data_IF_762959714522
#
_entry.id   IF_762959714522
#
_cell.length_a   1.000
_cell.length_b   1.000
_cell.length_c   1.000
_cell.angle_alpha   90.00
_cell.angle_beta   90.00
_cell.angle_gamma   90.00
#
_symmetry.space_group_name_H-M   'P 1'
#
loop_
_entity.id
_entity.type
_entity.pdbx_description
1 polymer ?
#
# COMPACT_ATOMS: atom_id res chain seq x y z
N UNK A 1 -22.20 -7.91 33.00
CA UNK A 1 -21.39 -7.59 32.33
C UNK A 1 -20.25 -8.13 32.41
N UNK A 2 -19.49 -9.14 31.45
CA UNK A 2 -18.29 -10.15 31.61
C UNK A 2 -17.05 -9.05 31.41
N UNK A 3 -16.00 -9.25 32.50
CA UNK A 3 -15.28 -8.39 32.14
C UNK A 3 -14.22 -8.95 31.25
N UNK A 4 -13.70 -8.20 30.40
CA UNK A 4 -13.16 -7.63 28.69
C UNK A 4 -11.78 -8.20 29.42
N UNK A 5 -10.75 -9.32 29.59
CA UNK A 5 -9.58 -9.35 29.86
C UNK A 5 -8.60 -9.27 28.99
N UNK A 6 -8.87 -8.91 27.62
CA UNK A 6 -8.19 -8.59 26.86
C UNK A 6 -7.00 -7.25 27.17
N UNK A 7 -6.18 -7.14 26.71
CA UNK A 7 -4.70 -6.62 26.75
C UNK A 7 -5.29 -5.12 25.80
N UNK A 8 -4.56 -3.64 26.21
CA UNK A 8 -5.23 -2.64 25.01
C UNK A 8 -4.73 -3.02 23.49
N UNK A 9 -3.22 -4.29 23.54
CA UNK A 9 -2.61 -4.07 22.25
C UNK A 9 -4.18 -5.41 21.65
N UNK A 10 -4.41 -6.45 22.59
CA UNK A 10 -5.20 -7.51 21.65
C UNK A 10 -6.59 -6.83 20.89
N UNK A 11 -6.60 -5.65 21.90
CA UNK A 11 -7.98 -4.94 21.67
C UNK A 11 -7.92 -3.93 20.42
N UNK A 12 -6.37 -3.37 20.43
CA UNK A 12 -5.96 -2.38 19.23
C UNK A 12 -6.25 -3.44 17.66
N UNK A 13 -5.72 -4.92 18.03
CA UNK A 13 -5.67 -5.90 16.97
C UNK A 13 -6.76 -6.23 16.27
N UNK A 14 -7.79 -6.54 17.36
CA UNK A 14 -8.88 -6.94 16.98
C UNK A 14 -9.55 -5.64 16.24
N UNK A 15 -9.45 -4.63 16.68
CA UNK A 15 -10.14 -3.21 16.02
C UNK A 15 -9.76 -3.14 14.51
N UNK A 16 -8.45 -3.44 14.50
CA UNK A 16 -7.84 -2.85 13.04
C UNK A 16 -7.90 -4.23 12.37
N UNK A 17 -8.08 -5.17 12.95
CA UNK A 17 -8.29 -6.07 11.64
C UNK A 17 -10.46 -6.61 11.52
N UNK A 18 -11.14 -6.26 12.21
CA UNK A 18 -12.52 -5.41 12.21
C UNK A 18 -12.51 -4.37 11.01
N UNK A 19 -11.97 -3.43 11.30
CA UNK A 19 -11.91 -1.98 10.57
C UNK A 19 -11.43 -2.88 8.78
N UNK A 20 -10.35 -3.12 8.71
CA UNK A 20 -10.24 -4.07 7.58
C UNK A 20 -11.00 -4.93 6.62
N UNK A 21 -11.27 -5.75 7.46
CA UNK A 21 -13.05 -6.55 6.98
C UNK A 21 -13.79 -5.88 7.24
N UNK A 22 -14.02 -5.08 7.32
CA UNK A 22 -15.09 -3.65 6.96
C UNK A 22 -14.51 -3.08 6.00
N UNK A 23 -13.68 -2.66 5.48
CA UNK A 23 -12.99 -1.74 4.69
C UNK A 23 -13.21 -2.91 3.24
N UNK A 24 -12.77 -3.84 3.02
CA UNK A 24 -12.71 -5.30 2.05
C UNK A 24 -13.89 -5.25 1.80
N UNK A 25 -15.15 -5.26 2.88
CA UNK A 25 -16.37 -5.66 2.49
C UNK A 25 -17.42 -4.38 1.51
N UNK A 26 -16.91 -3.28 1.95
CA UNK A 26 -17.46 -2.36 1.50
C UNK A 26 -16.88 -2.14 -0.33
N UNK A 27 -15.67 -2.38 -0.98
CA UNK A 27 -15.15 -2.54 -0.98
C UNK A 27 -15.89 -3.47 -2.51
N UNK A 28 -15.55 -5.03 -1.74
CA UNK A 28 -16.51 -5.99 -2.36
C UNK A 28 -17.91 -5.45 -2.96
N UNK A 29 -19.15 -4.75 -2.29
CA UNK A 29 -19.84 -4.22 -2.48
C UNK A 29 -20.13 -3.27 -3.41
N UNK A 30 -19.15 -2.33 -3.54
CA UNK A 30 -19.30 -1.51 -4.53
C UNK A 30 -18.94 -2.24 -5.93
N UNK A 31 -18.10 -3.19 -6.08
CA UNK A 31 -17.31 -3.92 -7.23
C UNK A 31 -18.36 -4.24 -7.84
N UNK A 32 -19.33 -5.41 -6.95
CA UNK A 32 -20.46 -6.32 -7.08
C UNK A 32 -21.83 -5.68 -7.62
N UNK A 33 -21.93 -4.55 -7.38
CA UNK A 33 -23.01 -3.82 -8.01
C UNK A 33 -22.89 -2.29 -8.79
N UNK A 34 -21.54 -2.32 -9.08
CA UNK A 34 -20.89 -0.92 -10.32
C UNK A 34 -20.09 -1.25 -10.93
N UNK A 35 -19.32 -2.45 -10.84
CA UNK A 35 -18.15 -2.84 -11.93
C UNK A 35 -16.94 -2.09 -11.65
N UNK A 36 -16.81 -1.80 -12.90
CA UNK A 36 -15.80 -0.64 -13.45
C UNK A 36 -15.75 0.52 -12.38
N UNK A 37 -16.99 0.77 -12.69
CA UNK A 37 -17.31 2.38 -11.81
C UNK A 37 -16.93 2.11 -10.30
N UNK A 38 -17.67 1.30 -9.80
CA UNK A 38 -17.49 0.89 -8.28
C UNK A 38 -15.60 1.04 -8.48
N UNK A 39 -15.16 0.46 -9.21
CA UNK A 39 -13.59 0.69 -9.02
C UNK A 39 -12.90 1.85 -9.30
N UNK A 40 -13.35 2.33 -10.34
CA UNK A 40 -13.00 3.74 -10.39
C UNK A 40 -13.17 4.75 -9.33
N UNK A 41 -14.73 4.95 -8.54
CA UNK A 41 -14.83 5.62 -7.43
C UNK A 41 -13.70 5.21 -6.41
N UNK A 42 -13.56 3.30 -6.00
CA UNK A 42 -12.10 3.00 -4.82
C UNK A 42 -11.12 3.97 -4.94
N UNK A 43 -10.69 4.15 -6.47
CA UNK A 43 -9.48 4.36 -7.07
C UNK A 43 -9.25 6.03 -6.45
N UNK A 44 -10.30 6.35 -7.02
CA UNK A 44 -10.56 8.03 -6.87
C UNK A 44 -10.33 8.37 -5.67
N UNK A 45 -11.66 7.80 -4.33
CA UNK A 45 -11.10 7.75 -3.11
C UNK A 45 -9.32 7.84 -2.44
N UNK A 46 -9.24 6.55 -2.44
CA UNK A 46 -7.38 6.15 -2.72
C UNK A 46 -6.57 7.29 -2.87
N UNK A 47 -6.62 7.73 -4.36
CA UNK A 47 -5.98 8.82 -4.45
C UNK A 47 -6.57 10.39 -3.40
N UNK A 48 -7.68 10.49 -3.27
CA UNK A 48 -7.97 11.25 -2.78
C UNK A 48 -7.21 11.97 -1.42
N UNK A 49 -7.19 10.64 -0.61
CA UNK A 49 -6.58 9.83 0.66
C UNK A 49 -5.37 10.27 0.37
N UNK A 50 -4.43 9.72 -0.61
CA UNK A 50 -2.97 10.15 -0.82
C UNK A 50 -2.32 11.01 -1.07
N UNK A 51 -3.29 11.80 -1.83
CA UNK A 51 -3.23 13.70 -1.72
C UNK A 51 -3.04 14.33 -0.46
N UNK A 52 -4.12 14.16 0.14
CA UNK A 52 -4.11 14.17 1.34
C UNK A 52 -3.36 14.42 2.29
N UNK A 53 -2.24 13.45 2.53
CA UNK A 53 -1.63 12.73 2.87
C UNK A 53 0.39 13.36 2.61
N UNK A 54 0.06 13.74 1.14
CA UNK A 54 1.64 14.03 0.90
C UNK A 54 1.94 15.83 1.03
N UNK A 55 1.42 16.63 1.28
CA UNK A 55 1.87 18.04 2.38
C UNK A 55 2.32 17.66 3.48
N UNK A 56 2.12 16.90 4.15
CA UNK A 56 2.33 16.70 6.15
C UNK A 56 3.69 15.61 5.59
N UNK A 57 3.80 14.53 5.00
CA UNK A 57 4.63 14.03 4.53
C UNK A 57 5.73 14.09 4.04
N UNK A 58 5.56 14.85 2.83
CA UNK A 58 6.49 15.96 2.03
C UNK A 58 7.29 17.15 2.98
N UNK A 59 6.48 17.60 4.30
CA UNK A 59 7.15 18.05 5.64
C UNK A 59 8.08 17.10 6.31
N UNK A 60 7.81 16.09 6.69
CA UNK A 60 8.48 15.05 7.49
C UNK A 60 9.96 14.57 7.01
N UNK A 61 9.71 14.27 5.53
CA UNK A 61 10.72 13.64 5.17
C UNK A 61 12.21 14.67 4.87
N UNK A 62 12.18 15.79 4.22
CA UNK A 62 12.95 16.93 4.04
C UNK A 62 13.47 16.61 2.35
N UNK A 63 13.73 15.23 2.13
CA UNK A 63 15.17 14.83 0.84
C UNK A 63 14.17 14.68 -0.08
N UNK A 64 12.83 13.90 0.58
CA UNK A 64 12.15 12.80 -0.54
C UNK A 64 12.21 12.08 -1.79
N UNK A 65 14.32 11.53 -1.55
CA UNK A 65 14.60 10.92 -2.44
C UNK A 65 14.01 9.45 -2.14
N UNK A 66 14.46 8.49 -3.26
CA UNK A 66 13.63 7.36 -3.19
C UNK A 66 13.87 5.96 -2.15
N UNK A 67 14.84 6.30 -1.40
CA UNK A 67 14.90 5.61 0.51
C UNK A 67 14.29 6.00 0.99
N UNK A 68 14.20 7.38 0.99
CA UNK A 68 13.10 8.12 1.90
C UNK A 68 11.99 8.12 1.84
N UNK A 69 11.17 7.88 0.36
CA UNK A 69 10.10 7.69 0.17
C UNK A 69 9.93 6.25 0.47
N UNK A 70 10.70 5.42 -0.02
CA UNK A 70 10.30 3.87 0.34
C UNK A 70 10.68 3.75 1.72
N UNK A 71 11.05 4.21 2.63
CA UNK A 71 10.95 3.91 4.06
C UNK A 71 9.68 4.98 4.84
N UNK A 72 9.43 6.00 4.11
CA UNK A 72 7.59 6.07 4.32
C UNK A 72 6.54 5.05 4.25
N UNK A 73 6.78 4.66 3.03
CA UNK A 73 5.88 3.57 2.37
C UNK A 73 5.97 2.22 3.28
N UNK A 74 7.22 1.64 3.70
CA UNK A 74 7.49 0.68 4.53
C UNK A 74 6.92 0.99 6.06
N UNK A 75 6.93 2.49 6.56
CA UNK A 75 6.67 2.86 8.11
C UNK A 75 4.76 2.31 7.90
N UNK A 76 4.21 3.16 6.93
CA UNK A 76 2.98 2.72 6.67
C UNK A 76 2.46 1.41 6.66
N UNK A 77 3.13 0.42 5.78
CA UNK A 77 2.70 -0.82 5.77
C UNK A 77 3.23 -1.67 6.96
N UNK A 78 3.97 -1.05 7.48
CA UNK A 78 4.38 -1.83 9.08
C UNK A 78 3.46 -1.30 10.38
N UNK A 79 2.66 0.22 10.57
CA UNK A 79 1.45 0.28 10.99
C UNK A 79 0.40 -0.59 10.86
N UNK A 80 0.32 -0.92 9.90
CA UNK A 80 -1.43 -1.94 9.41
C UNK A 80 -1.23 -3.19 9.80
N UNK A 81 0.28 -4.07 9.20
CA UNK A 81 0.79 -5.14 9.65
C UNK A 81 1.53 -5.66 10.76
N UNK A 82 0.63 -6.94 11.52
CA UNK A 82 1.32 -7.06 12.61
C UNK A 82 2.78 -7.85 12.65
N UNK A 83 2.79 -8.89 11.57
CA UNK A 83 3.92 -9.41 11.20
C UNK A 83 5.17 -8.55 10.96
N UNK A 84 5.46 -8.36 11.72
CA UNK A 84 6.97 -7.02 11.18
C UNK A 84 8.32 -7.76 10.37
N UNK A 85 7.76 -8.98 10.36
CA UNK A 85 8.82 -10.06 10.14
C UNK A 85 8.41 -10.08 8.71
N UNK A 86 7.97 -10.07 8.27
CA UNK A 86 6.21 -10.11 6.81
C UNK A 86 6.70 -9.40 5.99
N UNK A 87 7.07 -7.38 6.91
CA UNK A 87 7.64 -6.66 5.42
C UNK A 87 8.97 -6.24 5.38
N UNK A 88 9.49 -6.78 4.18
CA UNK A 88 11.06 -6.36 4.12
C UNK A 88 11.71 -5.24 2.45
N UNK A 89 12.36 -4.26 3.02
CA UNK A 89 12.98 -4.35 1.88
C UNK A 89 13.60 -5.19 1.15
N UNK A 90 13.71 -5.24 -0.02
CA UNK A 90 13.87 -5.87 -1.23
C UNK A 90 15.07 -5.34 -1.87
N UNK A 91 16.17 -4.42 -1.96
CA UNK A 91 17.38 -3.23 -2.98
C UNK A 91 17.09 -4.23 -4.26
N UNK A 92 17.14 -3.60 -5.00
CA UNK A 92 17.66 -3.98 -6.10
C UNK A 92 17.78 -3.22 -6.67
N UNK A 93 19.74 -2.36 -7.13
CA UNK A 93 20.12 -1.28 -7.10
C UNK A 93 19.96 -0.66 -6.70
N UNK A 94 20.69 0.94 -7.10
CA UNK A 94 20.11 2.48 -6.55
C UNK A 94 19.27 3.15 -7.49
N UNK A 95 18.48 2.12 -8.47
CA UNK A 95 17.48 2.84 -8.65
C UNK A 95 16.10 2.52 -9.00
N UNK A 96 15.60 1.32 -8.07
CA UNK A 96 14.68 0.75 -7.89
C UNK A 96 14.68 -0.01 -6.76
N UNK A 97 13.74 0.44 -5.77
CA UNK A 97 13.25 -0.32 -4.43
C UNK A 97 12.09 -1.20 -4.20
N UNK A 98 12.76 -1.97 -3.48
CA UNK A 98 11.26 -3.11 -3.77
C UNK A 98 10.74 -3.47 -2.60
N UNK A 99 9.82 -2.80 -1.85
CA UNK A 99 8.61 -3.18 -0.74
C UNK A 99 8.41 -4.63 -0.81
N UNK A 100 8.81 -5.62 -0.26
CA UNK A 100 8.05 -7.30 -0.14
C UNK A 100 7.54 -7.49 1.26
N UNK A 101 6.18 -7.54 0.88
CA UNK A 101 5.00 -8.24 2.02
C UNK A 101 4.53 -9.03 1.71
N UNK A 102 4.67 -10.30 2.65
CA UNK A 102 4.30 -12.25 2.54
C UNK A 102 3.00 -12.11 3.10
N UNK A 103 2.38 -11.03 3.80
CA UNK A 103 0.89 -11.02 4.34
C UNK A 103 0.21 -9.43 3.81
N UNK A 104 -1.36 -9.88 3.03
CA UNK A 104 -2.00 -9.21 2.72
C UNK A 104 -2.77 -8.27 4.39
N UNK A 105 -2.75 -7.27 4.77
CA UNK A 105 -3.41 -6.85 5.92
C UNK A 105 -4.85 -7.17 5.66
N UNK A 106 -5.63 -6.75 4.42
CA UNK A 106 -6.63 -6.48 3.93
C UNK A 106 -7.06 -7.88 3.50
N UNK A 107 -6.66 -8.50 3.68
CA UNK A 107 -6.75 -9.94 2.80
C UNK A 107 -7.32 -10.24 1.37
N UNK A 108 -7.54 -8.83 0.57
CA UNK A 108 -7.77 -9.11 -1.16
C UNK A 108 -7.94 -10.07 -1.59
N UNK A 109 -8.64 -10.55 -2.36
CA UNK A 109 -8.97 -11.59 -3.27
C UNK A 109 -8.85 -11.66 -4.50
N UNK A 110 -9.16 -10.13 -4.97
CA UNK A 110 -9.60 -9.60 -6.25
C UNK A 110 -8.22 -8.93 -6.57
N UNK A 111 -7.45 -8.98 -7.33
CA UNK A 111 -6.09 -7.95 -8.04
C UNK A 111 -6.78 -6.45 -8.61
N UNK A 112 -7.93 -6.14 -9.02
CA UNK A 112 -8.39 -5.30 -9.33
C UNK A 112 -8.68 -4.92 -7.91
N UNK A 113 -9.61 -4.62 -7.46
CA UNK A 113 -9.79 -4.14 -6.01
C UNK A 113 -8.59 -3.32 -5.05
N UNK A 114 -7.45 -4.65 -5.25
CA UNK A 114 -5.94 -4.37 -4.52
C UNK A 114 -5.37 -3.05 -5.55
N UNK A 115 -5.58 -3.20 -6.50
CA UNK A 115 -4.98 -2.09 -7.65
C UNK A 115 -5.57 -0.47 -7.50
N UNK A 116 -7.10 -0.88 -7.30
CA UNK A 116 -7.69 0.15 -6.95
C UNK A 116 -7.66 1.26 -5.58
N UNK A 117 -7.69 0.03 -4.13
CA UNK A 117 -7.03 0.22 -3.30
C UNK A 117 -5.52 1.02 -3.03
N UNK A 118 -4.45 0.37 -3.71
CA UNK A 118 -3.24 0.44 -3.74
C UNK A 118 -2.74 1.86 -4.77
N UNK A 119 -3.43 1.92 -5.15
CA UNK A 119 -3.93 4.03 -5.83
C UNK A 119 -3.13 4.96 -4.49
N UNK A 120 -3.41 4.97 -3.31
CA UNK A 120 -2.60 5.71 -2.24
C UNK A 120 -1.59 5.44 -2.23
N UNK A 121 -0.75 4.23 -2.30
CA UNK A 121 0.51 4.08 -2.07
C UNK A 121 1.48 4.53 -3.12
N UNK A 122 0.35 4.54 -4.83
CA UNK A 122 0.46 5.33 -5.82
C UNK A 122 1.02 6.63 -6.02
N UNK A 123 -0.08 7.21 -5.13
CA UNK A 123 -0.37 8.70 -5.21
C UNK A 123 0.65 9.35 -3.95
N UNK A 124 0.68 8.76 -3.10
CA UNK A 124 1.79 9.29 -1.69
C UNK A 124 3.17 9.05 -2.85
N UNK A 125 3.60 8.15 -2.92
CA UNK A 125 5.22 7.91 -3.71
C UNK A 125 5.03 8.82 -4.67
N UNK A 126 4.12 9.08 -5.66
CA UNK A 126 4.49 10.02 -6.99
C UNK A 126 4.29 11.27 -6.40
N UNK A 127 3.64 11.35 -5.52
CA UNK A 127 3.33 12.92 -4.96
C UNK A 127 4.57 13.71 -3.77
N UNK A 128 4.83 12.83 -3.39
CA UNK A 128 6.59 13.10 -2.83
C UNK A 128 7.28 13.26 -3.26
N UNK A 129 7.64 12.58 -4.49
CA UNK A 129 8.59 13.12 -5.47
C UNK A 129 8.09 12.68 -6.88
N UNK A 130 7.97 13.14 -8.25
CA UNK A 130 7.48 12.81 -9.42
C UNK A 130 8.06 12.50 -10.69
N UNK A 131 9.86 11.94 -10.05
CA UNK A 131 10.78 11.33 -10.82
C UNK A 131 10.47 9.66 -10.29
N UNK A 132 9.50 9.01 -9.17
CA UNK A 132 9.37 8.01 -8.97
C UNK A 132 8.21 6.98 -9.61
N UNK A 133 8.06 6.44 -10.14
CA UNK A 133 7.27 5.49 -10.36
C UNK A 133 6.86 4.40 -9.18
N UNK A 134 5.78 4.44 -9.32
CA UNK A 134 5.04 3.19 -8.59
C UNK A 134 4.63 2.14 -8.92
N UNK A 135 4.61 0.81 -8.53
CA UNK A 135 3.90 -0.13 -9.32
C UNK A 135 4.21 -1.42 -8.25
N UNK A 136 3.25 -2.47 -8.60
CA UNK A 136 3.36 -3.60 -7.82
C UNK A 136 3.38 -4.57 -9.13
N UNK A 137 4.65 -5.58 -8.71
CA UNK A 137 5.12 -6.59 -9.20
C UNK A 137 4.39 -7.78 -9.09
N UNK A 138 4.69 -8.35 -8.36
CA UNK A 138 4.07 -9.79 -7.75
C UNK A 138 2.64 -9.65 -6.50
N UNK A 139 1.57 -10.25 -6.76
CA UNK A 139 0.34 -10.01 -5.96
C UNK A 139 -0.05 -10.86 -5.31
N UNK A 140 -0.51 -11.17 -4.44
CA UNK A 140 -0.88 -12.30 -2.98
C UNK A 140 -2.71 -11.88 -3.88
N UNK A 141 -3.35 -11.07 -3.95
CA UNK A 141 -4.64 -11.81 -4.65
C UNK A 141 -4.66 -12.15 -6.33
N UNK A 142 -3.12 -12.41 -6.80
CA UNK A 142 -3.25 -13.02 -8.19
C UNK A 142 -2.43 -14.00 -8.13
N UNK A 143 -2.46 -14.33 -7.07
CA UNK A 143 -2.05 -15.95 -6.46
C UNK A 143 -0.35 -16.14 -6.60
N UNK A 144 0.03 -14.81 -6.12
CA UNK A 144 1.25 -14.79 -5.97
C UNK A 144 1.83 -15.66 -4.39
N UNK A 145 2.55 -15.61 -3.95
CA UNK A 145 3.09 -16.22 -2.26
C UNK A 145 3.67 -15.06 -1.67
N UNK A 146 3.26 -13.88 -2.41
CA UNK A 146 3.97 -12.07 -2.37
C UNK A 146 3.46 -10.78 -2.76
N UNK A 147 3.45 -9.78 -2.30
CA UNK A 147 3.55 -9.29 -2.72
C UNK A 147 4.80 -7.97 -3.21
N UNK A 148 5.07 -7.38 -4.14
CA UNK A 148 5.92 -6.83 -4.58
C UNK A 148 5.61 -5.01 -5.12
N UNK A 149 5.82 -4.14 -3.97
CA UNK A 149 5.85 -2.73 -3.87
C UNK A 149 7.23 -2.50 -4.63
N UNK A 150 6.59 -1.51 -5.78
CA UNK A 150 8.01 -1.22 -6.79
C UNK A 150 8.19 0.01 -6.56
N UNK A 151 9.04 0.66 -6.44
CA UNK A 151 9.50 2.31 -6.83
C UNK A 151 10.93 2.41 -7.25
N UNK A 152 10.63 2.77 -8.61
CA UNK A 152 11.77 3.10 -9.84
C UNK A 152 11.77 4.49 -9.77
N UNK A 153 13.54 4.96 -10.62
CA UNK A 153 12.96 6.41 -10.62
C UNK A 153 12.47 6.36 -12.65
N UNK A 154 12.01 7.21 -13.06
CA UNK A 154 11.70 7.28 -14.57
C UNK A 154 12.62 7.49 -15.13
N UNK A 155 13.96 8.28 -14.69
CA UNK A 155 14.84 8.84 -15.96
C UNK A 155 16.22 7.89 -15.67
N UNK A 156 16.09 6.35 -15.51
CA UNK A 156 16.97 5.34 -15.58
C UNK A 156 17.37 5.66 -17.53
N UNK A 157 18.31 6.47 -18.20
CA UNK A 157 18.48 5.76 -18.95
C UNK A 157 19.60 4.82 -20.03
N UNK A 158 18.89 3.50 -18.89
CA UNK A 158 19.53 2.58 -19.10
C UNK A 158 18.59 1.61 -19.65
N UNK A 159 17.25 1.75 -19.70
CA UNK A 159 16.42 0.44 -20.12
C UNK A 159 15.38 0.50 -21.03
N UNK A 160 15.83 1.67 -22.28
CA UNK A 160 14.78 1.55 -23.46
C UNK A 160 15.30 0.69 -24.69
N UNK A 161 16.56 -0.57 -24.11
CA UNK A 161 17.18 -1.53 -24.69
C UNK A 161 17.35 -2.89 -23.95
N UNK A 162 15.97 -3.80 -23.80
CA UNK A 162 16.22 -5.36 -23.98
C UNK A 162 15.27 -5.92 -24.40
#
# INVERSE_FOLDING_TARGET
MTQDNRTPEQVYRSAVKGLYARITSYYNYLYDRFGQEGLDMISEMSREYGESIVPRAKKALGKNDIESVAAYLLRIFRTVDWNTDGIRLVSKSPDEIIIRVEDCPLHFKNPELCLAHTTMEKTVAEGLNPDIKYSIGKSIPAGDGFCEHILSLRNNPGREKE
#
